data_IF_916785646680
#
_entry.id   IF_916785646680
#
_cell.length_a   1.000
_cell.length_b   1.000
_cell.length_c   1.000
_cell.angle_alpha   90.00
_cell.angle_beta   90.00
_cell.angle_gamma   90.00
#
_symmetry.space_group_name_H-M   'P 1'
#
loop_
_entity.id
_entity.type
_entity.pdbx_description
1 polymer ?
#
# COMPACT_ATOMS: atom_id res chain seq x y z
N UNK A 1 34.24 -7.39 -23.40
CA UNK A 1 34.46 -8.72 -23.31
C UNK A 1 34.15 -8.92 -21.93
N UNK A 2 35.24 -8.05 -20.52
CA UNK A 2 35.26 -8.59 -19.49
C UNK A 2 33.58 -8.24 -18.75
N UNK A 3 32.87 -6.40 -19.23
CA UNK A 3 31.60 -5.96 -18.98
C UNK A 3 30.75 -7.18 -19.83
N UNK A 4 30.75 -7.46 -20.44
CA UNK A 4 30.36 -8.52 -21.20
C UNK A 4 29.45 -9.87 -19.99
N UNK A 5 31.27 -10.51 -19.57
CA UNK A 5 30.98 -11.65 -19.47
C UNK A 5 30.46 -11.18 -17.66
N UNK A 6 30.65 -10.02 -16.76
CA UNK A 6 30.49 -9.56 -15.83
C UNK A 6 28.92 -9.23 -15.51
N UNK A 7 28.03 -8.53 -16.60
CA UNK A 7 26.51 -8.54 -16.86
C UNK A 7 25.77 -10.01 -16.76
N UNK A 8 26.73 -10.74 -17.07
CA UNK A 8 26.22 -12.59 -17.46
C UNK A 8 26.25 -13.04 -15.79
N UNK A 9 27.21 -13.02 -15.64
CA UNK A 9 27.38 -13.42 -13.72
C UNK A 9 26.29 -12.52 -12.81
N UNK A 10 25.94 -11.20 -12.94
CA UNK A 10 25.15 -9.97 -12.30
C UNK A 10 23.81 -10.73 -12.24
N UNK A 11 23.69 -11.02 -13.67
CA UNK A 11 22.57 -11.53 -14.38
C UNK A 11 21.98 -12.86 -13.97
N UNK A 12 23.07 -14.14 -13.84
CA UNK A 12 22.51 -15.17 -13.02
C UNK A 12 22.33 -14.92 -11.75
N UNK A 13 22.97 -13.88 -10.65
CA UNK A 13 23.12 -13.91 -9.57
C UNK A 13 21.39 -13.10 -9.46
N UNK A 14 21.00 -12.50 -9.85
CA UNK A 14 19.59 -11.50 -10.17
C UNK A 14 18.59 -12.43 -10.87
N UNK A 15 18.50 -13.89 -11.02
CA UNK A 15 17.78 -14.81 -11.32
C UNK A 15 17.58 -15.59 -10.35
N UNK A 16 18.80 -15.74 -9.69
CA UNK A 16 19.30 -16.17 -8.45
C UNK A 16 18.12 -16.16 -7.32
N UNK A 17 18.14 -15.03 -7.00
CA UNK A 17 17.39 -14.26 -6.62
C UNK A 17 18.43 -13.62 -5.02
N UNK A 18 19.82 -13.57 -5.41
CA UNK A 18 20.58 -13.23 -4.71
C UNK A 18 21.13 -11.61 -5.22
N UNK A 19 20.42 -10.49 -4.13
CA UNK A 19 20.46 -8.86 -5.01
C UNK A 19 21.58 -9.00 -4.68
N UNK A 20 22.13 -8.99 -3.36
CA UNK A 20 23.40 -8.53 -2.81
C UNK A 20 24.61 -8.56 -3.87
N UNK A 21 24.80 -10.09 -4.10
CA UNK A 21 25.91 -10.34 -5.05
C UNK A 21 25.53 -9.38 -6.67
N UNK A 22 23.99 -9.66 -6.93
CA UNK A 22 24.51 -8.67 -8.35
C UNK A 22 24.18 -7.34 -8.21
N UNK A 23 24.42 -6.56 -7.80
CA UNK A 23 23.88 -5.17 -7.03
C UNK A 23 26.06 -5.04 -6.72
N UNK A 24 26.69 -6.03 -6.58
CA UNK A 24 28.07 -5.79 -6.53
C UNK A 24 28.49 -5.47 -8.17
N UNK A 25 28.21 -6.94 -8.57
CA UNK A 25 28.91 -6.75 -9.97
C UNK A 25 28.44 -5.81 -10.84
N UNK A 26 26.79 -5.51 -10.69
CA UNK A 26 26.61 -4.30 -11.35
C UNK A 26 27.23 -2.62 -11.34
N UNK A 27 27.49 -2.65 -9.91
CA UNK A 27 28.00 -1.45 -9.35
C UNK A 27 29.67 -1.82 -10.37
N UNK A 28 30.39 -2.14 -10.51
CA UNK A 28 31.35 -2.78 -10.63
C UNK A 28 31.26 -2.26 -12.91
N UNK A 29 29.90 -3.11 -13.05
CA UNK A 29 29.79 -2.92 -14.95
C UNK A 29 29.70 -1.20 -14.83
N UNK A 30 29.14 -0.66 -13.98
CA UNK A 30 28.35 0.78 -14.04
C UNK A 30 29.76 1.99 -13.99
N UNK A 31 30.90 1.72 -12.91
CA UNK A 31 32.33 1.99 -12.74
C UNK A 31 32.97 2.10 -13.93
N UNK A 32 33.08 1.01 -14.78
CA UNK A 32 33.20 0.42 -16.12
C UNK A 32 32.60 1.48 -17.32
N UNK A 33 31.51 2.47 -16.86
CA UNK A 33 31.22 2.84 -17.88
C UNK A 33 30.27 1.99 -18.95
N UNK A 34 29.84 1.09 -18.43
CA UNK A 34 29.23 -0.31 -19.35
C UNK A 34 27.78 -0.49 -18.98
N UNK A 35 27.16 0.72 -19.05
CA UNK A 35 25.43 0.66 -18.28
C UNK A 35 24.71 1.02 -19.06
N UNK A 36 23.62 0.02 -19.03
CA UNK A 36 22.36 0.29 -20.02
C UNK A 36 21.08 0.84 -19.71
N UNK A 37 19.80 1.25 -20.12
CA UNK A 37 18.97 1.13 -19.10
C UNK A 37 18.69 -0.08 -18.56
N UNK A 38 18.84 -1.34 -19.04
CA UNK A 38 18.33 -2.57 -18.42
C UNK A 38 19.20 -3.13 -17.07
N UNK A 39 20.44 -2.34 -16.76
CA UNK A 39 21.72 -2.83 -15.87
C UNK A 39 20.85 -1.46 -14.71
N UNK A 40 20.73 -0.51 -15.24
CA UNK A 40 20.36 0.59 -14.17
C UNK A 40 18.83 0.07 -13.48
N UNK A 41 17.86 -0.46 -14.22
CA UNK A 41 16.90 -0.98 -13.96
C UNK A 41 17.05 -2.29 -12.64
N UNK A 42 17.87 -3.68 -13.28
CA UNK A 42 18.59 -4.42 -12.70
C UNK A 42 18.64 -4.31 -11.35
N UNK A 43 19.67 -2.97 -11.28
CA UNK A 43 20.41 -2.42 -10.29
C UNK A 43 19.44 -1.74 -9.37
N UNK A 44 18.25 -0.90 -9.99
CA UNK A 44 17.44 -0.46 -8.60
C UNK A 44 16.68 -1.39 -8.21
N UNK A 45 16.42 -2.92 -8.68
CA UNK A 45 15.58 -3.74 -8.07
C UNK A 45 16.30 -4.54 -7.30
N UNK A 46 17.77 -4.66 -7.19
CA UNK A 46 18.40 -4.92 -5.78
C UNK A 46 18.49 -4.52 -4.91
N UNK A 47 18.63 -3.04 -4.92
CA UNK A 47 18.78 -1.72 -3.86
C UNK A 47 17.50 -1.93 -3.28
N UNK A 48 16.38 -2.22 -3.81
CA UNK A 48 14.84 -2.01 -3.11
C UNK A 48 14.43 -3.21 -2.56
N UNK A 49 15.09 -4.51 -3.69
CA UNK A 49 14.76 -5.86 -2.43
C UNK A 49 15.46 -5.42 -1.07
N UNK A 50 16.96 -4.62 -1.18
CA UNK A 50 17.68 -4.78 0.35
C UNK A 50 17.12 -3.28 0.73
N UNK A 51 15.66 -2.92 0.34
CA UNK A 51 15.11 -1.65 1.22
C UNK A 51 16.20 -0.55 0.88
N UNK A 52 16.58 -0.19 0.39
CA UNK A 52 17.35 0.96 0.17
C UNK A 52 17.02 1.61 -0.93
N UNK A 53 15.81 2.37 -0.73
CA UNK A 53 14.71 2.94 -1.38
C UNK A 53 15.26 4.34 -2.04
N UNK A 54 15.99 5.31 -1.54
CA UNK A 54 16.76 6.12 -2.11
C UNK A 54 17.83 5.87 -3.11
N UNK A 55 18.33 4.96 -3.42
CA UNK A 55 19.59 4.57 -4.39
C UNK A 55 18.65 4.06 -4.93
N UNK A 56 17.43 2.67 -4.83
CA UNK A 56 16.90 2.30 -5.89
C UNK A 56 16.00 3.44 -6.97
N UNK A 57 15.82 4.76 -6.55
CA UNK A 57 15.18 5.39 -7.11
C UNK A 57 16.21 6.37 -8.09
N UNK A 58 17.48 6.87 -7.74
CA UNK A 58 18.42 6.85 -8.19
C UNK A 58 18.99 6.25 -9.70
N UNK A 59 18.70 5.07 -9.29
CA UNK A 59 19.05 4.04 -10.26
C UNK A 59 17.53 4.02 -11.18
N UNK A 60 16.76 4.24 -11.00
CA UNK A 60 15.42 4.09 -11.93
C UNK A 60 15.24 4.96 -12.81
N UNK A 61 15.44 6.31 -12.03
CA UNK A 61 15.79 7.45 -12.87
C UNK A 61 16.73 7.80 -13.99
N UNK A 62 18.05 6.87 -13.84
CA UNK A 62 19.05 6.95 -14.53
C UNK A 62 18.73 5.83 -16.07
N UNK A 63 17.75 4.96 -15.38
CA UNK A 63 17.17 4.02 -16.26
C UNK A 63 16.39 4.90 -17.20
N UNK A 64 15.28 5.40 -16.57
CA UNK A 64 14.06 6.65 -17.14
C UNK A 64 14.52 7.20 -18.14
N UNK A 65 15.59 7.93 -17.90
CA UNK A 65 16.56 8.81 -19.11
C UNK A 65 16.72 8.06 -19.80
N UNK A 66 17.31 7.00 -20.39
CA UNK A 66 17.88 6.10 -21.44
C UNK A 66 17.17 5.57 -21.84
N UNK A 67 15.49 5.19 -21.47
CA UNK A 67 14.43 4.51 -22.11
C UNK A 67 13.12 4.68 -20.60
N UNK A 68 12.71 6.02 -21.51
CA UNK A 68 11.55 6.83 -20.88
C UNK A 68 10.36 5.87 -21.15
N UNK A 69 9.55 6.46 -20.44
CA UNK A 69 7.67 5.44 -20.08
C UNK A 69 7.62 4.31 -20.48
N UNK A 70 8.86 3.55 -19.28
CA UNK A 70 9.63 1.97 -19.69
C UNK A 70 8.21 2.12 -18.45
N UNK A 71 7.47 0.92 -18.36
CA UNK A 71 6.41 0.78 -17.27
C UNK A 71 6.70 0.11 -16.00
N UNK A 72 7.76 -0.82 -16.36
CA UNK A 72 7.93 -0.93 -15.32
C UNK A 72 8.81 -0.55 -14.29
N UNK A 73 9.62 0.20 -14.79
CA UNK A 73 10.63 0.87 -14.22
C UNK A 73 9.77 2.14 -13.47
N UNK A 74 9.25 2.78 -14.05
CA UNK A 74 8.01 4.34 -13.53
C UNK A 74 6.96 3.16 -12.50
N UNK A 75 6.13 2.03 -12.61
CA UNK A 75 5.98 1.45 -11.74
C UNK A 75 7.13 1.16 -10.65
N UNK A 76 8.18 1.03 -10.40
CA UNK A 76 9.06 0.78 -9.49
C UNK A 76 9.48 1.87 -8.69
N UNK A 77 9.46 3.13 -9.00
CA UNK A 77 9.68 4.57 -8.40
C UNK A 77 8.51 4.61 -8.15
N UNK A 78 7.41 4.37 -8.58
CA UNK A 78 6.12 5.08 -7.72
C UNK A 78 6.34 3.90 -5.85
N UNK A 79 6.26 2.70 -6.60
CA UNK A 79 6.91 1.78 -5.63
C UNK A 79 7.74 2.38 -3.98
N UNK A 80 8.83 2.48 -4.95
CA UNK A 80 10.03 3.05 -4.04
C UNK A 80 9.40 4.90 -3.17
N UNK A 81 9.12 5.16 -3.88
CA UNK A 81 8.72 6.54 -3.18
C UNK A 81 7.19 6.47 -2.61
N UNK A 82 6.41 5.31 -2.47
CA UNK A 82 5.88 4.74 -1.32
C UNK A 82 6.18 4.11 0.01
N UNK A 83 7.36 3.46 -0.78
CA UNK A 83 7.96 2.92 0.83
C UNK A 83 8.56 3.86 1.38
N UNK A 84 9.31 4.87 1.36
CA UNK A 84 9.64 6.08 2.05
C UNK A 84 8.77 7.07 2.28
N UNK A 85 7.05 6.98 2.29
CA UNK A 85 5.91 7.11 2.72
C UNK A 85 5.91 8.80 1.70
N UNK A 86 6.81 9.13 0.86
CA UNK A 86 6.38 10.59 -0.45
C UNK A 86 5.06 9.99 -1.31
N UNK A 87 4.11 9.78 -0.40
CA UNK A 87 2.99 9.24 -1.20
C UNK A 87 2.69 10.52 -2.41
N UNK A 88 3.05 11.97 -2.39
CA UNK A 88 2.68 12.85 -3.60
C UNK A 88 3.40 12.49 -4.93
N UNK A 89 4.75 11.85 -4.70
CA UNK A 89 5.43 11.17 -5.91
C UNK A 89 4.95 10.10 -6.20
N UNK A 90 5.11 9.50 -5.18
CA UNK A 90 4.15 8.02 -5.69
C UNK A 90 3.22 7.83 -6.40
N UNK A 91 2.18 8.53 -6.39
CA UNK A 91 0.67 9.05 -6.80
C UNK A 91 0.83 9.68 -8.29
N UNK A 92 1.96 10.30 -8.42
CA UNK A 92 1.93 10.75 -9.85
C UNK A 92 2.73 9.64 -11.33
N UNK A 93 3.56 8.56 -10.64
CA UNK A 93 4.17 8.10 -10.99
C UNK A 93 3.06 6.39 -11.09
N UNK A 94 2.03 6.20 -10.30
CA UNK A 94 1.61 5.25 -10.48
C UNK A 94 0.31 6.10 -11.36
N UNK A 95 -0.26 6.98 -11.50
CA UNK A 95 -1.01 7.86 -12.36
C UNK A 95 -0.10 7.74 -14.46
N UNK A 96 0.98 7.98 -14.28
CA UNK A 96 1.36 7.53 -15.21
C UNK A 96 1.83 6.31 -15.86
N UNK A 97 1.47 5.05 -14.66
CA UNK A 97 1.65 3.99 -15.24
C UNK A 97 -0.40 3.52 -16.22
N UNK A 98 -1.26 3.86 -14.85
CA UNK A 98 -3.01 4.09 -15.26
C UNK A 98 -2.89 4.66 -16.70
N UNK A 99 -2.36 5.63 -16.82
CA UNK A 99 -2.58 6.42 -18.32
C UNK A 99 -2.12 5.05 -19.36
N UNK A 100 -1.13 4.54 -19.39
CA UNK A 100 -0.73 3.63 -20.08
C UNK A 100 -1.33 2.14 -20.36
N UNK A 101 -1.92 1.58 -18.67
CA UNK A 101 -2.65 0.50 -18.45
C UNK A 101 -3.16 0.75 -17.51
N UNK A 102 -4.94 1.16 -18.24
CA UNK A 102 -5.83 1.75 -17.30
C UNK A 102 -6.51 0.53 -16.64
N UNK A 103 -6.30 -0.34 -16.57
CA UNK A 103 -6.96 -1.63 -16.32
C UNK A 103 -6.20 -2.12 -15.19
N UNK A 104 -5.31 -1.67 -14.86
CA UNK A 104 -4.02 -2.44 -13.64
C UNK A 104 -4.62 -2.44 -12.32
N UNK A 105 -5.40 -3.47 -12.05
CA UNK A 105 -6.19 -3.16 -10.57
C UNK A 105 -4.83 -2.79 -9.71
N UNK A 106 -3.67 -3.42 -9.86
CA UNK A 106 -2.92 -3.15 -8.40
C UNK A 106 -2.77 -1.76 -8.52
N UNK A 107 -2.66 -1.20 -9.65
CA UNK A 107 -1.99 0.54 -9.99
C UNK A 107 -3.65 1.31 -9.32
N UNK A 108 -4.99 1.13 -9.54
CA UNK A 108 -5.92 1.70 -9.47
C UNK A 108 -5.82 1.44 -7.72
N UNK A 109 -5.55 0.40 -7.09
CA UNK A 109 -5.18 0.17 -5.32
C UNK A 109 -4.32 0.91 -5.02
N UNK A 110 -3.38 1.23 -5.48
CA UNK A 110 -2.23 2.32 -4.94
C UNK A 110 -2.34 3.42 -5.38
N UNK A 111 -3.26 3.66 -6.25
CA UNK A 111 -3.54 5.11 -6.73
C UNK A 111 -4.36 5.00 -5.56
N UNK A 112 -5.06 4.66 -4.76
CA UNK A 112 -6.58 5.20 -4.06
C UNK A 112 -5.64 5.06 -2.30
N UNK A 113 -4.79 4.07 -2.02
CA UNK A 113 -3.96 4.14 -1.23
C UNK A 113 -3.33 5.53 -0.97
N UNK A 114 -2.38 5.77 -2.05
CA UNK A 114 -1.81 7.06 -2.11
C UNK A 114 -2.61 8.35 -1.91
N UNK A 115 -3.51 8.41 -2.44
CA UNK A 115 -4.87 9.45 -1.94
C UNK A 115 -5.52 9.36 -0.39
N UNK A 116 -5.25 8.39 0.03
CA UNK A 116 -6.09 7.86 1.20
C UNK A 116 -5.22 8.40 2.35
N UNK A 117 -4.02 8.01 1.86
CA UNK A 117 -2.62 8.71 2.70
C UNK A 117 -2.50 10.21 2.68
N UNK A 118 -2.48 10.81 1.47
CA UNK A 118 -2.65 12.19 1.42
C UNK A 118 -4.28 12.76 1.91
N UNK A 119 -4.85 11.85 2.74
CA UNK A 119 -5.89 11.94 3.43
C UNK A 119 -7.41 13.23 2.33
N UNK A 120 -7.17 12.79 1.12
CA UNK A 120 -7.57 12.71 0.00
C UNK A 120 -9.17 11.55 -0.30
N UNK A 121 -9.57 11.45 0.25
CA UNK A 121 -10.84 10.44 0.93
C UNK A 121 -11.39 10.31 -0.18
N UNK A 122 -12.48 11.40 -1.17
CA UNK A 122 -13.33 11.19 -1.79
C UNK A 122 -12.72 10.75 -3.30
N UNK A 123 -11.48 11.23 -3.76
CA UNK A 123 -10.97 10.81 -4.53
C UNK A 123 -10.43 9.23 -4.57
N UNK A 124 -9.90 9.31 -3.21
CA UNK A 124 -9.56 7.40 -3.03
C UNK A 124 -10.78 6.46 -3.42
N UNK A 125 -12.00 6.69 -2.39
CA UNK A 125 -12.85 6.19 -2.40
C UNK A 125 -13.64 5.82 -4.36
N UNK A 126 -13.09 7.03 -4.72
CA UNK A 126 -13.56 6.69 -6.77
C UNK A 126 -12.70 5.95 -7.19
N UNK A 127 -11.28 5.73 -6.55
CA UNK A 127 -10.60 4.29 -7.11
C UNK A 127 -10.75 3.14 -6.67
N UNK A 128 -11.19 3.22 -5.71
CA UNK A 128 -11.74 1.52 -4.83
C UNK A 128 -12.90 1.18 -5.34
N UNK A 129 -13.81 2.14 -5.46
CA UNK A 129 -15.27 1.72 -6.43
C UNK A 129 -14.94 1.15 -7.40
N UNK A 130 -13.89 1.97 -8.32
CA UNK A 130 -13.82 1.67 -9.74
C UNK A 130 -13.18 -0.28 -9.61
N UNK A 131 -12.22 0.08 -8.40
CA UNK A 131 -11.72 -1.46 -8.29
C UNK A 131 -12.87 -2.56 -7.99
N UNK A 132 -13.70 -2.57 -7.17
CA UNK A 132 -14.86 -2.92 -6.66
C UNK A 132 -15.74 -3.48 -7.71
N UNK A 133 -15.83 -2.76 -8.63
CA UNK A 133 -16.73 -3.19 -10.42
C UNK A 133 -15.72 -3.75 -10.83
N UNK A 134 -14.72 -4.06 -11.23
CA UNK A 134 -13.63 -4.85 -11.84
C UNK A 134 -13.54 -5.89 -11.13
N UNK A 135 -13.83 -6.64 -9.69
CA UNK A 135 -13.03 -7.44 -9.09
C UNK A 135 -14.04 -7.83 -8.33
N UNK A 136 -14.73 -8.98 -8.69
CA UNK A 136 -15.86 -9.93 -7.23
C UNK A 136 -15.22 -10.06 -6.08
N UNK A 137 -15.69 -9.77 -5.15
CA UNK A 137 -15.42 -9.78 -3.51
C UNK A 137 -13.55 -9.54 -3.49
N UNK A 138 -13.90 -8.28 -3.93
CA UNK A 138 -12.12 -7.47 -3.79
C UNK A 138 -11.92 -7.16 -1.93
N UNK A 139 -12.10 -7.88 -1.48
CA UNK A 139 -11.90 -7.66 -0.02
C UNK A 139 -10.95 -6.34 0.51
N UNK A 140 -9.83 -6.39 -0.42
CA UNK A 140 -9.26 -5.33 -0.46
C UNK A 140 -9.96 -3.97 -0.43
N UNK A 141 -10.62 -4.01 -1.40
CA UNK A 141 -11.54 -2.91 -1.82
C UNK A 141 -12.41 -2.45 -0.80
N UNK A 142 -12.98 -3.26 -0.30
CA UNK A 142 -13.77 -2.89 0.53
C UNK A 142 -13.36 -2.69 1.96
N UNK A 143 -12.41 -3.33 2.56
CA UNK A 143 -11.58 -2.66 3.47
C UNK A 143 -11.25 -0.99 3.31
N UNK A 144 -10.90 -0.85 2.12
CA UNK A 144 -10.29 0.80 1.90
C UNK A 144 -11.45 1.57 2.08
N UNK A 145 -12.45 0.80 0.82
CA UNK A 145 -14.01 1.81 0.92
C UNK A 145 -14.41 1.77 2.31
N UNK A 146 -14.60 0.66 3.22
CA UNK A 146 -14.92 0.78 4.59
C UNK A 146 -14.21 1.58 5.54
N UNK A 147 -12.66 1.94 5.93
CA UNK A 147 -12.12 2.80 5.84
C UNK A 147 -12.40 4.26 5.64
N UNK A 148 -12.44 4.77 4.17
CA UNK A 148 -12.57 5.70 3.73
C UNK A 148 -13.62 6.52 4.02
N UNK A 149 -14.40 5.89 4.22
CA UNK A 149 -16.10 6.13 4.47
C UNK A 149 -15.66 6.42 5.62
N UNK A 150 -15.55 5.60 6.82
CA UNK A 150 -15.59 5.85 8.60
C UNK A 150 -14.72 7.30 8.55
N UNK A 151 -13.83 7.33 8.12
CA UNK A 151 -13.00 8.98 8.40
C UNK A 151 -13.54 9.79 7.09
N UNK A 152 -14.55 9.81 6.38
CA UNK A 152 -15.41 10.87 5.97
C UNK A 152 -16.36 11.68 6.39
N UNK A 153 -17.24 10.49 7.55
CA UNK A 153 -17.66 10.26 8.35
C UNK A 153 -19.33 9.64 7.80
N UNK A 154 -19.00 9.13 6.69
CA UNK A 154 -20.14 8.37 6.00
C UNK A 154 -20.42 6.82 6.93
N UNK A 155 -21.41 6.90 8.02
CA UNK A 155 -20.68 5.48 8.67
C UNK A 155 -21.80 4.70 7.99
N UNK A 156 -22.71 5.19 7.67
CA UNK A 156 -23.94 4.04 7.11
C UNK A 156 -23.01 3.16 5.48
N UNK A 157 -22.15 3.47 4.97
CA UNK A 157 -21.55 3.24 3.74
C UNK A 157 -20.13 2.46 4.40
N UNK A 158 -19.74 2.75 5.73
CA UNK A 158 -18.39 2.54 5.94
C UNK A 158 -19.07 0.94 6.54
N UNK A 159 -20.11 0.86 7.39
CA UNK A 159 -20.95 -0.40 7.39
C UNK A 159 -21.21 -1.63 6.88
N UNK A 160 -21.84 -0.60 5.63
CA UNK A 160 -22.23 -1.53 4.64
C UNK A 160 -21.04 -2.46 3.98
N UNK A 161 -20.04 -1.98 4.06
CA UNK A 161 -18.63 -2.51 3.52
C UNK A 161 -17.98 -3.08 4.44
N UNK A 162 -18.06 -3.16 5.75
CA UNK A 162 -17.61 -3.72 6.67
C UNK A 162 -18.56 -4.84 6.80
N UNK A 163 -19.44 -5.20 6.51
CA UNK A 163 -21.02 -5.82 6.89
C UNK A 163 -20.25 -7.24 5.37
N UNK A 164 -19.53 -6.73 4.34
CA UNK A 164 -19.08 -7.59 3.28
C UNK A 164 -18.25 -8.54 3.47
N UNK A 165 -17.39 -7.30 4.52
CA UNK A 165 -15.89 -7.93 5.20
C UNK A 165 -16.27 -9.43 5.85
N UNK A 166 -16.85 -8.40 6.72
CA UNK A 166 -17.19 -9.75 8.34
C UNK A 166 -18.19 -10.88 7.60
N UNK A 167 -18.30 -11.11 6.72
CA UNK A 167 -19.12 -11.97 6.15
C UNK A 167 -18.45 -13.18 5.26
N UNK A 168 -17.12 -12.76 4.96
CA UNK A 168 -16.17 -13.91 4.34
C UNK A 168 -15.25 -14.18 5.29
N UNK A 169 -13.90 -13.68 5.16
CA UNK A 169 -12.98 -14.46 6.01
C UNK A 169 -12.67 -12.88 6.40
N UNK A 170 -13.03 -12.49 8.18
CA UNK A 170 -12.65 -10.76 8.75
C UNK A 170 -11.56 -11.39 9.53
N UNK A 171 -10.93 -10.43 9.63
CA UNK A 171 -9.41 -10.38 10.76
C UNK A 171 -9.55 -9.43 12.07
N UNK A 172 -8.65 -9.52 12.97
CA UNK A 172 -9.29 -8.24 14.41
C UNK A 172 -9.52 -7.26 13.93
N UNK A 173 -8.68 -6.37 12.80
CA UNK A 173 -8.84 -4.98 12.30
C UNK A 173 -9.69 -5.33 11.98
N UNK A 174 -10.40 -5.96 10.74
CA UNK A 174 -11.76 -5.84 10.24
C UNK A 174 -13.29 -5.55 11.34
N UNK A 175 -12.79 -6.26 12.41
CA UNK A 175 -13.73 -6.34 13.51
C UNK A 175 -13.85 -4.83 14.29
N UNK A 176 -12.36 -4.63 14.62
CA UNK A 176 -11.96 -3.52 15.48
C UNK A 176 -12.45 -2.18 14.19
N UNK A 177 -12.62 -2.19 13.29
CA UNK A 177 -12.76 -0.68 12.40
C UNK A 177 -14.44 -0.99 12.27
N UNK A 178 -15.33 -1.88 12.26
CA UNK A 178 -16.24 -2.57 11.98
C UNK A 178 -17.26 -1.66 13.23
N UNK A 179 -16.37 -1.77 14.71
CA UNK A 179 -16.73 -1.22 15.83
C UNK A 179 -16.61 -0.30 15.76
N UNK A 180 -15.73 0.75 15.35
CA UNK A 180 -15.84 2.11 15.07
C UNK A 180 -16.83 2.83 14.13
N UNK A 181 -17.08 2.18 13.39
CA UNK A 181 -18.54 2.42 12.71
C UNK A 181 -19.55 2.32 13.15
N UNK A 182 -19.72 1.04 14.06
CA UNK A 182 -20.71 0.78 14.87
C UNK A 182 -20.78 2.00 16.11
N UNK A 183 -19.85 2.81 16.78
CA UNK A 183 -19.12 4.10 17.87
C UNK A 183 -19.97 5.37 16.96
N UNK A 184 -19.22 5.20 15.82
CA UNK A 184 -19.90 6.42 14.59
C UNK A 184 -21.34 6.50 14.34
N UNK A 185 -22.17 5.62 14.26
CA UNK A 185 -23.59 5.28 14.19
C UNK A 185 -24.69 5.38 15.77
N UNK A 186 -24.20 5.73 16.60
CA UNK A 186 -24.50 5.47 18.40
C UNK A 186 -24.78 3.88 18.70
N UNK A 187 -24.36 3.19 17.87
CA UNK A 187 -24.96 1.77 18.26
C UNK A 187 -23.74 1.37 18.97
N UNK A 188 -23.40 1.28 20.70
CA UNK A 188 -22.57 1.01 21.75
C UNK A 188 -22.21 -0.19 22.13
N UNK A 189 -23.54 -0.81 21.87
CA UNK A 189 -23.92 -2.46 22.17
C UNK A 189 -23.14 -3.20 20.76
N UNK A 190 -23.97 -2.89 19.59
CA UNK A 190 -22.93 -3.29 18.36
C UNK A 190 -21.63 -3.48 18.35
N UNK A 191 -21.05 -1.83 18.90
CA UNK A 191 -19.47 -1.28 19.13
C UNK A 191 -18.81 -2.75 19.98
N UNK A 192 -19.99 -2.91 20.59
CA UNK A 192 -18.96 -3.89 22.23
C UNK A 192 -19.02 -5.14 21.84
N UNK A 193 -19.88 -5.68 21.13
CA UNK A 193 -19.92 -7.08 20.66
C UNK A 193 -18.55 -7.01 19.13
N UNK A 194 -18.40 -6.20 18.15
CA UNK A 194 -17.40 -6.11 17.56
C UNK A 194 -16.20 -6.06 18.07
N UNK A 195 -16.12 -5.59 19.14
CA UNK A 195 -14.53 -5.59 19.82
C UNK A 195 -14.25 -6.52 20.48
N UNK A 196 -15.25 -6.66 21.47
CA UNK A 196 -15.23 -8.18 21.89
C UNK A 196 -14.70 -9.50 20.83
N UNK A 197 -14.95 -9.62 19.31
CA UNK A 197 -14.44 -10.51 18.59
C UNK A 197 -13.25 -10.27 17.86
N UNK A 198 -12.81 -8.37 17.88
CA UNK A 198 -11.87 -8.10 17.63
C UNK A 198 -10.53 -8.26 18.87
N UNK A 199 -10.91 -8.64 19.70
CA UNK A 199 -9.92 -8.83 20.68
C UNK A 199 -9.55 -10.17 21.03
N UNK A 200 -10.81 -11.13 20.88
CA UNK A 200 -10.61 -12.58 20.42
C UNK A 200 -9.54 -13.01 19.40
N UNK A 201 -10.04 -12.75 18.21
CA UNK A 201 -9.35 -12.61 16.87
C UNK A 201 -7.60 -12.04 17.42
N UNK A 202 -7.36 -10.86 18.05
CA UNK A 202 -5.85 -10.86 18.07
C UNK A 202 -5.27 -11.28 19.09
N UNK A 203 -6.09 -12.41 19.49
CA UNK A 203 -5.38 -13.17 20.28
C UNK A 203 -4.98 -12.80 21.94
N UNK A 204 -5.10 -11.40 22.17
CA UNK A 204 -4.75 -11.11 23.54
C UNK A 204 -5.66 -9.61 23.80
N UNK A 205 -5.34 -8.45 25.03
CA UNK A 205 -6.11 -7.67 25.01
C UNK A 205 -5.71 -6.62 24.74
N UNK A 206 -3.96 -6.99 25.46
CA UNK A 206 -2.66 -5.73 24.86
C UNK A 206 -2.50 -5.44 23.60
N UNK A 207 -2.87 -6.60 22.39
CA UNK A 207 -2.18 -5.98 20.85
C UNK A 207 -3.98 -5.62 20.26
N UNK A 208 -5.47 -6.05 21.25
CA UNK A 208 -6.35 -5.15 20.45
C UNK A 208 -6.44 -3.40 21.22
N UNK A 209 -5.81 -3.40 22.44
CA UNK A 209 -5.85 -1.78 22.82
C UNK A 209 -4.31 -1.61 22.08
N UNK A 210 -3.68 -1.39 21.71
CA UNK A 210 -2.62 -0.89 20.68
C UNK A 210 -3.18 -0.58 19.75
N UNK A 211 -4.03 -1.82 18.99
CA UNK A 211 -4.43 -1.50 17.40
C UNK A 211 -5.43 -0.26 17.69
N UNK A 212 -6.31 -0.17 18.81
CA UNK A 212 -7.44 0.72 19.48
C UNK A 212 -6.46 1.93 19.66
N UNK A 213 -5.84 2.05 20.27
CA UNK A 213 -4.97 3.50 20.89
C UNK A 213 -4.23 4.22 19.42
N UNK A 214 -4.53 3.65 18.31
CA UNK A 214 -4.02 4.27 17.21
C UNK A 214 -4.95 4.77 16.54
N UNK A 215 -6.14 4.60 16.68
CA UNK A 215 -7.21 5.12 15.42
C UNK A 215 -7.79 5.64 16.65
N UNK A 216 -7.50 5.78 18.33
CA UNK A 216 -8.17 6.72 19.08
C UNK A 216 -8.62 8.56 18.48
N UNK A 217 -7.32 8.82 17.91
CA UNK A 217 -7.56 10.47 17.65
C UNK A 217 -8.45 10.50 16.50
N UNK A 218 -8.71 9.51 15.59
CA UNK A 218 -9.66 9.77 14.35
C UNK A 218 -11.02 10.09 14.77
N UNK A 219 -11.03 8.79 16.31
CA UNK A 219 -12.79 8.47 16.72
C UNK A 219 -12.92 9.88 17.14
N UNK A 220 -12.19 10.52 18.02
CA UNK A 220 -11.65 12.05 18.84
C UNK A 220 -12.46 12.99 17.74
N UNK A 221 -11.59 13.35 16.35
CA UNK A 221 -11.80 13.95 14.98
C UNK A 221 -13.40 13.72 15.11
N UNK A 222 -14.29 12.51 14.53
CA UNK A 222 -14.91 12.28 13.67
C UNK A 222 -16.41 12.33 15.50
N UNK A 223 -16.22 13.09 16.59
CA UNK A 223 -17.07 13.76 17.37
C UNK A 223 -17.66 12.49 18.18
N UNK A 224 -16.76 11.25 18.21
CA UNK A 224 -16.95 10.23 18.89
C UNK A 224 -16.37 10.74 20.44
N UNK A 225 -17.70 10.72 21.53
CA UNK A 225 -17.10 10.94 22.77
C UNK A 225 -16.38 9.73 23.17
N UNK A 226 -15.41 9.75 24.12
CA UNK A 226 -14.58 8.78 24.97
C UNK A 226 -15.10 8.20 25.80
N UNK A 227 -16.75 8.93 26.35
CA UNK A 227 -16.92 8.24 26.96
C UNK A 227 -18.18 6.94 26.69
N UNK A 228 -18.33 7.11 25.25
CA UNK A 228 -19.08 6.31 24.43
C UNK A 228 -17.95 4.85 23.90
N UNK A 229 -16.88 5.31 24.35
CA UNK A 229 -16.19 4.11 23.97
C UNK A 229 -16.40 2.58 25.27
N UNK A 230 -16.86 1.74 25.04
CA UNK A 230 -16.87 0.67 25.84
C UNK A 230 -15.68 0.59 26.57
N UNK A 231 -15.66 0.53 27.71
CA UNK A 231 -14.29 0.17 28.73
C UNK A 231 -14.78 -1.25 28.15
N UNK A 232 -13.12 -1.69 27.64
CA UNK A 232 -13.04 -3.66 27.21
C UNK A 232 -11.86 -3.95 27.75
#
# INVERSE_FOLDING_TARGET
FRSELLVTIADFHFHKEHPAEALNIYKEVTDMNYANADIFQKTGYCLQKEKRYKEAISAYRKADVLKPDHVWTIRHLATCHRQLRDFAAALEYYKKVEAIQPENKNVIFFIGSCLAELERYEEALQSFFKLDLMENDCIKAWRAIGWCSFVSGKFEQAMRYYDKVLALKPIATDYLNAGHVALGLGNIGKAAELYGKATAESGNREVFLEMFNKDKETLIKLGIDEKDIPLI
#
